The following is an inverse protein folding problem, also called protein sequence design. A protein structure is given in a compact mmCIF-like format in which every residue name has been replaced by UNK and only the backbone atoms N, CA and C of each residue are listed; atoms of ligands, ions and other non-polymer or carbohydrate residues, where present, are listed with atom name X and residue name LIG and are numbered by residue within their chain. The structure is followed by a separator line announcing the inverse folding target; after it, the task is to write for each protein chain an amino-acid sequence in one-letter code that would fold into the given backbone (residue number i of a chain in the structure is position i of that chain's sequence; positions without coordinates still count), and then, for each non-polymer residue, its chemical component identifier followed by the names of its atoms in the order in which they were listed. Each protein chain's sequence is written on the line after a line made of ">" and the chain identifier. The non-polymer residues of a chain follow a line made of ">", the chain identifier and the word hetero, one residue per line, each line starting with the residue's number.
data_IF_647804762186
#
_entry.id   IF_647804762186
#
_cell.length_a   1.000
_cell.length_b   1.000
_cell.length_c   1.000
_cell.angle_alpha   90.00
_cell.angle_beta   90.00
_cell.angle_gamma   90.00
#
_symmetry.space_group_name_H-M   'P 1'
#
loop_
_entity.id
_entity.type
_entity.pdbx_description
1 polymer ?
#
# COMPACT_ATOMS: atom_id res chain seq x y z
N UNK A 1 -35.98 -10.31 0.01
CA UNK A 1 -34.70 -10.60 0.06
C UNK A 1 -33.65 -9.32 0.32
N UNK A 2 -33.21 -9.52 1.77
CA UNK A 2 -32.00 -8.54 1.96
C UNK A 2 -30.90 -8.73 0.73
N UNK A 3 -30.76 -7.95 0.35
CA UNK A 3 -29.10 -7.61 -0.82
C UNK A 3 -28.07 -8.86 0.02
N UNK A 4 -27.17 -9.35 -0.79
CA UNK A 4 -25.98 -9.61 -0.54
C UNK A 4 -25.23 -8.66 0.33
N UNK A 5 -24.49 -8.67 1.25
CA UNK A 5 -22.94 -8.27 1.92
C UNK A 5 -22.33 -7.79 1.17
N UNK A 6 -21.66 -6.80 1.23
CA UNK A 6 -20.81 -6.05 0.50
C UNK A 6 -19.20 -5.68 0.89
N UNK A 7 -18.27 -6.15 0.81
CA UNK A 7 -16.87 -5.80 1.41
C UNK A 7 -16.05 -5.42 0.20
N UNK A 8 -15.36 -4.15 1.00
CA UNK A 8 -15.08 -3.27 -0.39
C UNK A 8 -13.49 -3.10 0.39
N UNK A 9 -12.61 -4.07 -0.25
CA UNK A 9 -11.04 -3.59 0.29
C UNK A 9 -10.66 -2.60 -1.05
N UNK A 10 -10.05 -1.32 -0.01
CA UNK A 10 -9.20 -0.25 -1.21
C UNK A 10 -7.93 0.13 -0.26
N UNK A 11 -7.22 -0.16 -1.40
CA UNK A 11 -5.72 -0.43 -0.99
C UNK A 11 -4.72 0.19 -2.31
N UNK A 12 -3.51 0.30 -1.91
CA UNK A 12 -2.40 0.43 -3.45
C UNK A 12 -1.65 -0.53 -3.65
N UNK A 13 -1.46 -1.54 -2.72
CA UNK A 13 -1.12 -3.24 -3.33
C UNK A 13 0.01 -3.02 -3.86
N UNK A 14 1.18 -2.14 -3.13
CA UNK A 14 2.99 -1.72 -3.43
C UNK A 14 3.40 -2.84 -2.32
N UNK A 15 2.43 -2.40 -1.08
CA UNK A 15 3.55 -2.80 -0.17
C UNK A 15 3.20 -4.51 0.58
N UNK A 16 4.13 -5.26 1.06
CA UNK A 16 3.96 -6.15 1.48
C UNK A 16 2.45 -6.14 3.05
N UNK A 17 2.33 -5.73 3.55
CA UNK A 17 1.23 -5.43 4.38
C UNK A 17 -0.36 -5.43 4.06
N UNK A 18 -0.44 -4.34 3.08
CA UNK A 18 -1.49 -4.35 1.69
C UNK A 18 -1.86 -5.60 1.74
N UNK A 19 -0.61 -6.83 1.14
CA UNK A 19 -1.07 -7.89 0.49
C UNK A 19 -1.58 -9.24 1.78
N UNK A 20 -0.43 -8.79 2.47
CA UNK A 20 -1.18 -9.32 4.20
C UNK A 20 -2.41 -9.01 4.32
N UNK A 21 -3.02 -7.95 4.46
CA UNK A 21 -4.15 -7.49 4.36
C UNK A 21 -5.11 -8.21 3.83
N UNK A 22 -4.56 -8.33 2.79
CA UNK A 22 -5.86 -8.57 1.80
C UNK A 22 -6.20 -10.30 1.99
N UNK A 23 -4.83 -11.38 2.09
CA UNK A 23 -5.10 -12.32 2.68
C UNK A 23 -5.94 -12.33 4.02
N UNK A 24 -5.57 -11.76 4.94
CA UNK A 24 -6.49 -11.68 6.21
C UNK A 24 -8.29 -11.57 5.81
N UNK A 25 -8.09 -10.21 4.92
CA UNK A 25 -9.77 -10.20 4.44
C UNK A 25 -10.08 -11.35 3.89
N UNK A 26 -9.41 -11.93 2.92
CA UNK A 26 -9.63 -13.08 2.17
C UNK A 26 -10.23 -14.41 3.03
N UNK A 27 -9.33 -14.58 3.45
CA UNK A 27 -9.61 -15.68 4.91
C UNK A 27 -10.67 -15.57 5.82
N UNK A 28 -11.69 -13.94 5.92
CA UNK A 28 -12.48 -13.73 6.80
C UNK A 28 -13.44 -14.49 5.70
N UNK A 29 -13.50 -13.44 4.72
CA UNK A 29 -14.96 -13.56 3.53
C UNK A 29 -14.98 -14.98 3.08
N UNK A 30 -14.30 -15.96 2.46
CA UNK A 30 -14.36 -16.09 1.01
C UNK A 30 -14.95 -17.46 1.24
N UNK A 31 -15.56 -17.98 2.76
CA UNK A 31 -16.33 -18.94 2.74
C UNK A 31 -18.02 -18.88 2.72
N UNK A 32 -18.20 -17.37 2.78
CA UNK A 32 -19.37 -17.06 3.03
C UNK A 32 -19.87 -16.41 1.64
N UNK A 33 -21.34 -17.39 1.11
CA UNK A 33 -21.73 -17.47 -0.11
C UNK A 33 -22.65 -15.97 -0.24
N UNK A 34 -22.85 -15.60 0.93
CA UNK A 34 -24.08 -14.32 0.84
C UNK A 34 -22.75 -13.27 0.68
N UNK A 35 -21.71 -12.80 0.99
CA UNK A 35 -21.13 -12.01 0.83
C UNK A 35 -19.93 -11.82 -0.41
N UNK A 36 -20.30 -10.38 -0.99
CA UNK A 36 -19.30 -10.38 -2.12
C UNK A 36 -18.39 -9.10 -1.87
N UNK A 37 -16.99 -9.26 -2.06
CA UNK A 37 -15.89 -8.63 -1.72
C UNK A 37 -15.32 -8.17 -3.30
N UNK A 38 -15.27 -6.57 -3.30
CA UNK A 38 -14.63 -5.75 -3.99
C UNK A 38 -13.58 -5.70 -3.81
N UNK A 39 -12.30 -5.72 -4.76
CA UNK A 39 -10.79 -5.41 -4.44
C UNK A 39 -10.38 -4.61 -5.75
N UNK A 40 -10.79 -3.30 -4.67
CA UNK A 40 -10.29 -2.21 -5.80
C UNK A 40 -8.48 -1.56 -4.96
N UNK A 41 -7.98 -1.49 -6.41
CA UNK A 41 -7.08 -0.58 -6.28
C UNK A 41 -7.03 0.80 -6.75
N UNK A 42 -6.66 1.64 -5.68
CA UNK A 42 -6.05 2.80 -5.72
C UNK A 42 -4.36 3.00 -6.97
N UNK A 43 -4.05 3.19 -7.50
CA UNK A 43 -2.57 3.27 -8.34
C UNK A 43 -1.88 4.59 -7.87
N UNK A 44 -0.73 4.89 -7.79
CA UNK A 44 -0.03 5.24 -7.17
C UNK A 44 0.90 6.01 -8.85
N UNK A 45 1.03 7.69 -8.60
CA UNK A 45 2.00 7.94 -9.29
C UNK A 45 3.38 7.99 -9.87
N UNK A 46 3.67 7.26 -11.00
CA UNK A 46 4.81 6.88 -10.90
C UNK A 46 5.73 7.14 -11.66
N UNK A 47 7.12 7.07 -12.11
CA UNK A 47 8.12 7.91 -13.27
C UNK A 47 8.75 6.57 -14.35
N UNK A 48 8.66 6.47 -15.17
CA UNK A 48 9.46 5.04 -15.41
C UNK A 48 10.80 5.35 -15.62
N UNK A 49 11.92 4.64 -15.36
CA UNK A 49 12.98 4.63 -15.67
C UNK A 49 13.87 5.66 -14.20
N UNK A 50 13.39 5.77 -13.47
CA UNK A 50 13.63 6.52 -12.35
C UNK A 50 14.34 5.24 -11.29
N UNK A 51 15.52 5.36 -11.06
CA UNK A 51 15.41 4.46 -9.76
C UNK A 51 17.17 4.87 -9.15
N UNK A 52 17.27 4.40 -8.09
CA UNK A 52 19.18 4.60 -7.87
C UNK A 52 19.48 3.23 -7.00
N UNK A 53 20.45 2.78 -7.22
CA UNK A 53 20.85 1.70 -6.85
C UNK A 53 20.89 1.60 -5.39
N UNK A 54 21.69 0.75 -4.33
CA UNK A 54 22.24 0.82 -3.05
C UNK A 54 22.89 1.61 -3.12
N UNK A 55 24.04 1.59 -3.40
CA UNK A 55 25.34 2.26 -3.95
C UNK A 55 24.31 4.35 -3.91
N UNK A 56 24.23 4.12 -4.75
CA UNK A 56 23.85 5.84 -4.75
C UNK A 56 22.49 6.24 -3.39
N UNK A 57 21.93 5.06 -3.44
CA UNK A 57 21.54 5.58 -1.78
C UNK A 57 22.06 5.93 -0.52
N UNK A 58 23.29 5.25 -0.55
CA UNK A 58 24.13 5.40 0.33
C UNK A 58 24.96 6.29 0.19
N UNK A 59 25.66 6.80 -1.12
CA UNK A 59 26.02 7.88 -1.01
C UNK A 59 25.76 9.20 -1.30
N UNK A 60 24.27 8.69 -1.60
CA UNK A 60 22.99 10.33 -1.47
C UNK A 60 22.71 10.52 -0.05
N UNK A 61 22.85 9.48 0.96
CA UNK A 61 22.61 9.56 2.43
C UNK A 61 23.86 10.38 2.73
N UNK A 62 24.71 10.05 2.53
CA UNK A 62 26.22 10.22 3.14
C UNK A 62 26.36 12.04 2.74
N UNK A 63 25.80 12.78 1.68
CA UNK A 63 26.10 13.62 0.82
C UNK A 63 25.21 14.97 1.71
N UNK A 64 23.98 14.53 1.41
CA UNK A 64 23.27 15.03 2.33
C UNK A 64 23.60 15.32 4.01
N UNK A 65 24.07 14.19 4.64
CA UNK A 65 24.47 14.69 5.97
C UNK A 65 25.63 15.41 5.80
N UNK A 66 26.83 15.45 4.96
CA UNK A 66 27.83 16.39 5.04
C UNK A 66 27.50 17.76 4.79
N UNK A 67 26.36 18.14 3.90
CA UNK A 67 26.21 19.27 3.26
C UNK A 67 24.70 20.15 3.77
N UNK A 68 24.12 19.67 4.71
CA UNK A 68 22.86 19.87 5.45
C UNK A 68 22.89 19.41 6.98
N UNK A 69 23.66 19.94 7.60
CA UNK A 69 24.15 19.28 9.02
C UNK A 69 22.40 19.69 9.62
N UNK A 70 21.68 20.57 9.49
CA UNK A 70 20.47 20.46 10.02
C UNK A 70 19.10 19.61 9.62
N UNK A 71 19.76 18.79 8.50
CA UNK A 71 18.89 17.55 8.50
C UNK A 71 19.13 16.43 9.62
N UNK A 72 18.15 16.51 10.81
CA UNK A 72 18.34 15.51 11.23
C UNK A 72 18.30 13.99 10.84
N UNK A 73 17.55 13.59 9.98
CA UNK A 73 17.62 12.20 9.27
C UNK A 73 17.63 12.27 7.71
N UNK A 74 18.77 11.58 7.49
CA UNK A 74 19.30 11.84 5.58
C UNK A 74 18.12 10.77 4.98
N UNK A 75 17.98 9.56 5.45
CA UNK A 75 16.86 8.59 4.85
C UNK A 75 15.91 9.51 4.65
N UNK A 76 15.10 9.88 6.02
CA UNK A 76 13.96 11.05 5.44
C UNK A 76 14.01 11.67 4.66
N UNK A 77 14.74 12.44 4.41
CA UNK A 77 14.91 13.37 3.45
C UNK A 77 15.11 13.11 2.17
N UNK A 78 15.95 11.86 1.75
CA UNK A 78 16.18 11.68 0.70
C UNK A 78 14.71 10.91 -0.02
N UNK A 79 14.03 10.13 1.33
CA UNK A 79 12.62 9.76 1.00
C UNK A 79 11.21 10.73 0.33
N UNK A 80 11.79 11.70 1.47
CA UNK A 80 10.50 13.11 0.75
C UNK A 80 10.78 13.78 0.00
N UNK A 81 11.94 13.41 -0.75
CA UNK A 81 12.95 14.83 -1.60
C UNK A 81 12.65 15.92 -1.00
N UNK A 82 13.06 16.13 -0.07
CA UNK A 82 13.06 17.53 1.07
C UNK A 82 14.34 18.10 0.70
N UNK A 83 15.21 18.23 -0.52
CA UNK A 83 16.02 18.87 -0.67
C UNK A 83 15.99 19.86 -2.36
N UNK A 84 15.95 21.19 -1.88
CA UNK A 84 15.46 21.72 -2.95
C UNK A 84 16.58 21.69 -4.47
N UNK A 85 16.50 21.56 -5.59
CA UNK A 85 17.87 22.04 -6.67
C UNK A 85 18.75 23.15 -6.27
N UNK A 86 18.02 24.34 -5.93
CA UNK A 86 18.87 25.99 -5.76
C UNK A 86 19.97 25.14 -4.38
N UNK A 87 19.14 24.77 -3.14
CA UNK A 87 20.10 24.40 -2.12
C UNK A 87 21.28 23.08 -2.30
N UNK A 88 21.34 22.81 -3.80
CA UNK A 88 22.51 22.03 -4.28
C UNK A 88 23.51 23.30 -5.01
N UNK A 89 22.64 23.96 -5.70
CA UNK A 89 23.37 24.90 -6.67
C UNK A 89 24.22 25.73 -5.90
N UNK A 90 23.75 26.01 -4.76
CA UNK A 90 24.92 27.02 -3.67
C UNK A 90 26.29 26.42 -3.58
N UNK A 91 26.17 24.53 -3.22
CA UNK A 91 27.23 23.96 -2.71
C UNK A 91 28.60 24.06 -4.10
N UNK A 92 29.57 24.83 -3.58
CA UNK A 92 30.63 25.21 -4.67
C UNK A 92 31.23 24.17 -5.21
N UNK A 93 31.68 23.21 -3.85
CA UNK A 93 32.79 21.91 -4.03
C UNK A 93 32.65 20.48 -4.48
N UNK A 94 31.61 20.56 -4.92
CA UNK A 94 30.84 19.21 -5.33
C UNK A 94 31.72 18.78 -6.54
N UNK A 95 31.88 17.13 -6.65
CA UNK A 95 32.26 16.70 -7.86
C UNK A 95 31.26 16.68 -8.42
N UNK A 96 31.20 16.14 -9.95
CA UNK A 96 30.08 15.88 -11.04
C UNK A 96 29.37 14.68 -10.71
N UNK A 97 30.02 13.96 -9.94
CA UNK A 97 29.54 12.67 -9.65
C UNK A 97 28.88 12.65 -8.28
N UNK A 98 29.39 13.73 -7.36
CA UNK A 98 28.24 13.92 -5.82
C UNK A 98 27.10 14.31 -6.46
N UNK A 99 27.69 15.58 -7.20
CA UNK A 99 26.17 16.67 -7.98
C UNK A 99 25.21 15.89 -8.01
N UNK A 100 25.32 15.32 -9.28
CA UNK A 100 24.68 14.07 -9.60
C UNK A 100 23.71 12.90 -8.84
N UNK A 101 24.82 12.78 -7.81
CA UNK A 101 24.23 11.67 -7.10
C UNK A 101 23.26 12.50 -6.23
N UNK A 102 23.24 13.68 -5.21
CA UNK A 102 22.64 14.62 -5.01
C UNK A 102 21.59 14.86 -5.37
N UNK A 103 21.16 14.97 -6.58
CA UNK A 103 20.10 15.69 -7.50
C UNK A 103 19.08 15.00 -7.38
N UNK A 104 19.37 13.50 -7.38
CA UNK A 104 18.07 12.39 -6.96
C UNK A 104 17.97 12.58 -5.61
N UNK A 105 18.41 13.70 -4.93
CA UNK A 105 17.47 13.87 -3.72
C UNK A 105 16.55 15.09 -3.74
N UNK A 106 16.57 15.63 -4.85
CA UNK A 106 15.17 16.30 -5.28
C UNK A 106 14.04 15.69 -5.89
N UNK A 107 12.98 16.06 -5.25
CA UNK A 107 11.43 15.08 -5.73
C UNK A 107 11.55 15.48 -7.34
N UNK A 108 11.43 14.44 -7.92
CA UNK A 108 11.33 14.25 -9.64
C UNK A 108 9.60 14.89 -9.74
N UNK A 109 9.82 15.62 -10.61
CA UNK A 109 7.72 15.46 -11.45
C UNK A 109 7.41 13.90 -11.71
N UNK A 110 6.60 14.22 -11.53
CA UNK A 110 5.69 12.39 -11.92
C UNK A 110 5.83 12.29 -13.44
N UNK A 111 5.52 10.98 -13.71
CA UNK A 111 5.72 10.48 -15.43
C UNK A 111 4.68 11.06 -15.59
N UNK A 112 4.05 9.81 -16.80
CA UNK A 112 2.74 10.66 -17.45
C UNK A 112 1.36 9.51 -16.59
N UNK A 113 0.15 10.33 -16.61
CA UNK A 113 -0.75 9.70 -16.43
C UNK A 113 -0.76 7.69 -16.75
N UNK A 114 0.04 7.86 -18.24
CA UNK A 114 -0.74 6.85 -19.24
C UNK A 114 0.55 5.62 -18.19
N UNK A 115 1.38 6.22 -17.82
CA UNK A 115 2.49 5.30 -17.40
C UNK A 115 2.32 4.70 -15.96
N UNK A 116 1.70 5.62 -14.97
CA UNK A 116 0.79 5.74 -13.70
C UNK A 116 -0.50 3.83 -14.01
N UNK A 117 -1.16 3.98 -15.41
CA UNK A 117 -2.05 3.22 -15.72
C UNK A 117 -1.89 2.33 -16.44
N UNK A 118 -0.52 2.29 -17.13
CA UNK A 118 -0.03 0.87 -17.04
C UNK A 118 0.98 0.17 -15.84
N UNK A 119 0.91 0.93 -14.94
CA UNK A 119 1.87 0.26 -13.48
C UNK A 119 0.42 -0.44 -13.02
N UNK A 120 -0.50 0.51 -12.62
CA UNK A 120 -1.58 0.55 -11.68
C UNK A 120 -2.79 -1.12 -12.32
N UNK A 121 -2.55 -1.23 -13.89
CA UNK A 121 -2.79 -2.04 -14.11
C UNK A 121 -1.94 -3.77 -14.04
N UNK A 122 -1.00 -3.44 -14.06
CA UNK A 122 0.25 -4.76 -13.75
C UNK A 122 0.52 -5.20 -12.49
N UNK A 123 0.03 -4.01 -11.58
CA UNK A 123 -0.16 -4.00 -9.82
C UNK A 123 -1.70 -4.63 -9.96
N UNK A 124 -2.57 -4.86 -10.62
CA UNK A 124 -3.87 -5.64 -10.20
C UNK A 124 -4.02 -6.82 -10.94
N UNK A 125 -3.12 -6.69 -11.84
CA UNK A 125 -3.02 -8.37 -12.35
C UNK A 125 -2.16 -8.99 -10.94
N UNK A 126 -1.41 -8.87 -11.02
CA UNK A 126 -0.46 -9.30 -9.53
C UNK A 126 -1.23 -9.27 -8.03
N UNK A 127 -1.90 -8.68 -8.03
CA UNK A 127 -2.82 -9.46 -6.84
C UNK A 127 -3.93 -9.60 -7.20
N UNK A 128 -4.81 -9.78 -8.69
CA UNK A 128 -5.09 -10.86 -9.12
C UNK A 128 -4.75 -12.41 -9.04
N UNK A 129 -3.30 -12.22 -9.71
CA UNK A 129 -2.50 -13.49 -9.30
C UNK A 129 -2.38 -14.16 -7.77
N UNK A 130 -2.18 -13.33 -6.74
CA UNK A 130 -2.51 -14.14 -5.38
C UNK A 130 -3.58 -14.05 -5.17
N UNK A 131 -5.12 -13.72 -5.40
CA UNK A 131 -5.88 -13.87 -5.34
C UNK A 131 -6.29 -15.17 -6.06
N UNK A 132 -6.27 -15.58 -7.12
CA UNK A 132 -6.42 -16.83 -7.99
C UNK A 132 -5.43 -18.14 -6.73
N UNK A 133 -4.65 -18.01 -6.47
CA UNK A 133 -3.86 -19.05 -5.62
C UNK A 133 -4.28 -19.07 -4.56
N UNK A 134 -5.36 -18.10 -4.13
CA UNK A 134 -6.10 -18.43 -2.91
C UNK A 134 -7.31 -18.91 -2.84
N UNK A 135 -8.29 -18.51 -3.93
CA UNK A 135 -9.34 -18.44 -4.15
C UNK A 135 -9.84 -20.10 -5.12
N UNK A 136 -8.64 -20.77 -5.36
CA UNK A 136 -8.81 -22.27 -5.65
C UNK A 136 -10.13 -21.89 -6.83
N UNK A 137 -9.68 -21.45 -7.74
CA UNK A 137 -10.26 -21.04 -8.64
C UNK A 137 -11.90 -20.33 -9.01
N UNK A 138 -12.68 -19.74 -7.58
CA UNK A 138 -13.76 -19.23 -7.70
C UNK A 138 -13.46 -18.00 -8.56
N UNK A 139 -14.56 -16.87 -8.93
CA UNK A 139 -14.96 -16.15 -9.35
C UNK A 139 -13.99 -14.54 -8.40
N UNK A 140 -13.16 -13.76 -9.08
CA UNK A 140 -12.56 -12.40 -8.34
C UNK A 140 -12.91 -11.32 -9.14
N UNK A 141 -13.09 -9.84 -9.09
CA UNK A 141 -13.31 -9.08 -9.57
C UNK A 141 -12.03 -8.34 -8.42
N UNK A 142 -11.14 -7.78 -9.70
CA UNK A 142 -10.56 -6.90 -9.60
C UNK A 142 -10.86 -5.05 -10.56
N UNK A 143 -10.60 -4.02 -9.47
CA UNK A 143 -11.14 -2.84 -9.93
C UNK A 143 -9.92 -2.00 -9.65
N UNK A 144 -9.44 -1.47 -10.72
CA UNK A 144 -8.22 -0.43 -10.14
C UNK A 144 -8.90 1.37 -10.79
N UNK A 145 -8.83 2.24 -9.47
CA UNK A 145 -9.56 3.59 -9.61
C UNK A 145 -8.34 4.51 -10.32
N UNK A 146 -8.61 4.25 -11.41
CA UNK A 146 -7.67 5.53 -12.19
C UNK A 146 -7.96 6.88 -11.99
N UNK A 147 -9.17 7.01 -11.59
CA UNK A 147 -9.61 8.47 -11.72
C UNK A 147 -8.95 9.31 -10.49
N UNK A 148 -8.30 8.80 -9.83
CA UNK A 148 -7.30 9.09 -8.17
C UNK A 148 -6.11 9.68 -8.99
N UNK A 149 -5.55 9.33 -9.85
CA UNK A 149 -4.24 9.56 -10.32
C UNK A 149 -3.98 11.35 -10.85
N UNK A 150 -4.97 11.58 -10.74
CA UNK A 150 -5.35 13.22 -11.51
C UNK A 150 -5.70 13.80 -9.95
N UNK A 151 -5.90 13.14 -8.74
CA UNK A 151 -5.96 13.75 -7.68
C UNK A 151 -5.38 13.60 -6.44
N UNK A 152 -4.53 12.43 -6.59
CA UNK A 152 -3.56 11.99 -5.94
C UNK A 152 -2.11 12.84 -5.75
N UNK A 153 -1.00 12.89 -4.55
CA UNK A 153 0.48 13.19 -4.80
C UNK A 153 1.21 12.00 -4.23
N UNK A 154 1.61 11.78 -4.73
CA UNK A 154 2.79 10.28 -4.10
C UNK A 154 3.86 11.20 -3.42
N UNK A 155 3.75 11.06 -2.01
CA UNK A 155 4.72 11.79 -1.27
C UNK A 155 6.37 11.24 -1.48
N UNK A 156 6.54 10.30 -1.36
CA UNK A 156 8.20 9.52 -1.99
C UNK A 156 8.59 9.95 -3.02
N UNK A 157 9.83 10.48 -2.77
CA UNK A 157 11.09 10.46 -3.78
C UNK A 157 10.93 9.63 -5.14
N UNK A 158 10.24 9.28 -6.26
CA UNK A 158 10.43 8.43 -7.11
C UNK A 158 11.73 7.46 -7.72
N UNK A 159 12.65 8.37 -7.07
CA UNK A 159 14.25 7.92 -7.20
C UNK A 159 14.29 6.53 -6.31
N UNK A 160 13.50 6.24 -5.18
CA UNK A 160 13.26 5.56 -4.13
C UNK A 160 12.63 4.29 -4.58
N UNK A 161 11.75 3.83 -5.92
CA UNK A 161 10.28 3.36 -5.66
C UNK A 161 10.60 2.13 -6.19
N UNK A 162 11.63 1.35 -6.10
CA UNK A 162 11.60 0.30 -7.67
C UNK A 162 11.79 -0.70 -7.54
N UNK A 163 11.94 -1.50 -6.72
CA UNK A 163 12.66 -2.97 -6.63
C UNK A 163 11.85 -3.56 -5.79
N UNK A 164 11.14 -3.51 -5.19
CA UNK A 164 9.27 -4.02 -4.49
C UNK A 164 8.45 -4.73 -5.74
N UNK A 165 8.07 -3.63 -6.36
CA UNK A 165 7.12 -3.58 -7.52
C UNK A 165 7.66 -4.94 -8.62
N UNK A 166 8.73 -5.69 -8.71
CA UNK A 166 8.79 -6.19 -9.77
C UNK A 166 9.14 -7.83 -9.80
N UNK A 167 8.59 -8.25 -8.10
CA UNK A 167 9.14 -9.57 -7.62
C UNK A 167 7.86 -10.45 -8.03
N UNK A 168 7.16 -10.45 -8.45
CA UNK A 168 6.32 -11.25 -9.41
C UNK A 168 6.21 -11.51 -11.07
N UNK A 169 7.45 -10.74 -11.81
CA UNK A 169 8.23 -10.87 -12.87
C UNK A 169 8.58 -12.08 -13.25
N UNK A 170 8.96 -12.33 -14.22
CA UNK A 170 9.46 -13.50 -14.41
C UNK A 170 11.37 -13.65 -14.81
N UNK A 171 12.16 -14.26 -14.70
CA UNK A 171 13.73 -13.95 -14.82
C UNK A 171 14.00 -13.43 -16.48
N UNK A 172 13.35 -13.93 -16.82
CA UNK A 172 12.98 -13.34 -18.75
C UNK A 172 12.82 -11.82 -18.71
N UNK A 173 11.62 -11.51 -18.07
CA UNK A 173 11.01 -10.36 -17.71
C UNK A 173 11.84 -9.14 -17.17
N UNK A 174 12.88 -10.09 -16.07
CA UNK A 174 13.66 -9.26 -14.89
C UNK A 174 14.77 -8.54 -15.85
N UNK A 175 15.42 -9.47 -16.78
CA UNK A 175 16.70 -9.41 -17.59
C UNK A 175 16.85 -8.16 -18.51
N UNK A 176 15.07 -8.35 -18.82
CA UNK A 176 15.09 -7.36 -20.11
C UNK A 176 14.93 -5.49 -19.80
N UNK A 177 13.91 -5.78 -18.15
CA UNK A 177 13.99 -4.29 -17.48
C UNK A 177 15.23 -4.14 -17.28
N UNK A 178 16.57 -4.81 -16.91
CA UNK A 178 17.23 -4.32 -16.28
C UNK A 178 18.13 -4.12 -17.73
N UNK A 179 18.56 -5.02 -18.34
CA UNK A 179 18.70 -4.05 -19.57
C UNK A 179 18.43 -2.96 -20.29
N UNK A 180 17.13 -2.67 -20.44
CA UNK A 180 16.53 -1.16 -20.66
C UNK A 180 17.35 0.10 -19.95
N UNK A 181 17.24 -0.34 -18.62
CA UNK A 181 17.84 0.17 -17.50
C UNK A 181 19.00 0.85 -17.51
N UNK A 182 20.39 -0.56 -17.81
CA UNK A 182 21.69 -0.19 -18.14
C UNK A 182 22.07 0.41 -19.51
N UNK A 183 21.23 -0.31 -20.80
CA UNK A 183 21.92 0.07 -22.14
C UNK A 183 21.33 1.11 -22.29
N UNK A 184 19.94 1.94 -22.25
CA UNK A 184 19.53 2.65 -22.70
C UNK A 184 19.44 4.42 -22.54
N UNK A 185 20.56 5.14 -23.07
CA UNK A 185 21.15 6.32 -22.10
C UNK A 185 19.82 7.25 -22.52
N UNK A 186 19.91 7.04 -23.18
CA UNK A 186 18.53 8.40 -23.63
C UNK A 186 17.35 8.19 -22.68
N UNK A 187 16.60 9.25 -22.13
CA UNK A 187 15.92 8.91 -20.87
C UNK A 187 14.84 9.05 -21.87
N UNK A 188 14.31 9.57 -22.59
CA UNK A 188 12.94 8.78 -23.29
C UNK A 188 12.63 8.05 -24.37
N UNK A 189 14.36 7.79 -24.83
CA UNK A 189 13.74 6.00 -25.79
C UNK A 189 13.72 4.87 -24.50
N UNK A 190 14.40 5.29 -23.33
CA UNK A 190 14.51 4.68 -21.92
C UNK A 190 12.78 4.49 -21.49
N UNK A 191 12.00 5.60 -21.66
CA UNK A 191 10.51 5.43 -21.16
C UNK A 191 9.58 4.74 -22.16
N UNK A 192 10.20 4.91 -23.49
CA UNK A 192 9.23 4.17 -24.37
C UNK A 192 9.66 2.40 -24.40
N UNK A 193 10.99 2.09 -23.82
CA UNK A 193 11.35 0.95 -24.18
C UNK A 193 10.62 0.39 -22.88
N UNK A 194 10.52 0.95 -21.61
CA UNK A 194 10.14 0.67 -20.37
C UNK A 194 8.80 0.36 -20.65
N UNK A 195 7.79 1.06 -21.45
CA UNK A 195 6.21 1.31 -21.76
C UNK A 195 6.28 -0.28 -22.45
N UNK A 196 7.07 -0.51 -23.29
CA UNK A 196 6.99 -1.89 -24.38
C UNK A 196 6.88 -2.89 -23.81
N UNK A 197 7.48 -2.87 -22.41
CA UNK A 197 7.90 -3.94 -21.56
C UNK A 197 6.73 -3.87 -20.50
N UNK A 198 6.21 -2.70 -19.76
CA UNK A 198 4.96 -3.16 -19.18
C UNK A 198 3.48 -3.65 -20.27
N UNK A 199 3.35 -2.96 -21.32
CA UNK A 199 2.87 -3.42 -22.05
C UNK A 199 3.04 -5.60 -22.64
N UNK A 200 4.16 -5.41 -22.77
CA UNK A 200 4.70 -7.34 -22.81
C UNK A 200 3.97 -8.02 -21.67
N UNK A 201 3.96 -7.74 -20.44
CA UNK A 201 4.61 -8.42 -19.12
C UNK A 201 2.66 -8.54 -18.71
N UNK A 202 1.69 -7.22 -19.10
CA UNK A 202 0.33 -7.46 -19.37
C UNK A 202 -0.18 -8.32 -19.77
N UNK A 203 0.43 -8.47 -20.96
CA UNK A 203 -0.19 -9.52 -22.44
C UNK A 203 -0.09 -11.03 -21.41
N UNK A 204 1.26 -10.83 -21.01
CA UNK A 204 1.54 -12.13 -20.47
C UNK A 204 0.87 -12.70 -19.62
N UNK A 205 0.46 -11.71 -18.74
CA UNK A 205 -0.33 -12.05 -17.56
C UNK A 205 -1.78 -12.56 -18.10
N UNK A 206 -2.30 -11.15 -19.28
CA UNK A 206 -3.63 -11.87 -19.82
C UNK A 206 -4.04 -12.59 -20.32
N UNK A 207 -3.21 -13.59 -20.29
CA UNK A 207 -2.82 -14.86 -21.21
C UNK A 207 -2.98 -15.73 -20.58
N UNK A 208 -2.47 -16.07 -19.18
CA UNK A 208 -2.78 -16.76 -17.87
C UNK A 208 -4.38 -17.52 -17.87
N UNK A 209 -3.88 -18.71 -18.20
CA UNK A 209 -5.58 -19.63 -17.53
C UNK A 209 -5.87 -19.45 -16.42
N UNK A 210 -4.70 -19.22 -15.34
CA UNK A 210 -5.22 -19.26 -13.85
C UNK A 210 -5.89 -17.75 -13.80
N UNK A 211 -5.83 -17.30 -14.67
CA UNK A 211 -6.52 -15.82 -14.23
C UNK A 211 -8.03 -16.13 -15.13
N UNK A 212 -8.13 -16.83 -15.90
CA UNK A 212 -9.86 -16.82 -16.07
C UNK A 212 -10.71 -16.53 -16.07
N UNK A 213 -10.75 -16.70 -15.05
CA UNK A 213 -12.03 -16.33 -13.58
C UNK A 213 -11.94 -15.19 -13.29
N UNK A 214 -11.16 -14.83 -13.13
CA UNK A 214 -10.58 -13.23 -12.61
C UNK A 214 -10.76 -12.05 -13.89
N UNK A 215 -12.03 -11.04 -13.70
CA UNK A 215 -11.93 -9.64 -13.70
C UNK A 215 -10.99 -8.76 -12.98
N UNK A 216 -9.94 -8.30 -14.63
CA UNK A 216 -9.21 -7.23 -14.23
C UNK A 216 -9.39 -6.02 -14.96
N UNK A 217 -10.12 -5.00 -14.28
CA UNK A 217 -10.85 -3.57 -14.76
C UNK A 217 -10.66 -2.54 -14.07
N UNK A 218 -10.93 -1.10 -14.94
CA UNK A 218 -11.30 -0.27 -14.81
C UNK A 218 -12.28 0.08 -13.76
N UNK A 219 -12.27 1.33 -12.43
CA UNK A 219 -13.41 1.30 -11.69
C UNK A 219 -14.54 1.85 -12.54
N UNK A 220 -15.71 1.29 -12.44
CA UNK A 220 -16.54 1.77 -12.66
C UNK A 220 -17.28 2.48 -11.80
N UNK A 221 -16.89 4.08 -10.95
CA UNK A 221 -17.65 4.34 -10.15
C UNK A 221 -19.16 4.40 -10.25
N UNK A 222 -19.80 4.30 -10.77
CA UNK A 222 -21.62 4.78 -10.64
C UNK A 222 -22.21 3.00 -10.43
N UNK A 223 -21.06 1.87 -10.84
CA UNK A 223 -21.63 0.74 -10.65
C UNK A 223 -21.71 -0.27 -8.99
N UNK A 224 -20.39 0.47 -8.87
CA UNK A 224 -20.35 0.62 -7.45
C UNK A 224 -21.01 1.14 -5.86
N UNK A 225 -21.06 2.45 -7.06
CA UNK A 225 -22.35 3.02 -6.12
C UNK A 225 -23.32 1.94 -6.05
N UNK A 226 -23.98 1.85 -7.13
CA UNK A 226 -25.37 0.64 -7.17
C UNK A 226 -25.07 -0.50 -6.54
N UNK A 227 -24.15 -0.78 -6.23
CA UNK A 227 -23.97 -1.84 -5.57
C UNK A 227 -24.25 -1.93 -4.13
N UNK A 228 -23.49 -0.74 -3.74
CA UNK A 228 -23.59 -0.14 -2.39
C UNK A 228 -24.88 0.30 -1.81
N UNK A 229 -25.97 0.70 -2.49
CA UNK A 229 -27.18 0.99 -2.10
C UNK A 229 -27.79 0.07 -2.58
N UNK A 230 -27.48 -1.29 -3.28
CA UNK A 230 -28.32 -2.43 -2.79
C UNK A 230 -28.13 -3.38 -2.30
N UNK A 231 -27.27 -2.84 -1.25
CA UNK A 231 -26.40 -4.14 -0.54
C UNK A 231 -26.84 -4.07 0.78
N UNK A 232 -27.13 -5.57 1.53
CA UNK A 232 -27.75 -5.43 2.70
C UNK A 232 -26.95 -4.55 3.79
N UNK A 233 -25.50 -5.31 3.82
CA UNK A 233 -24.47 -4.21 4.71
C UNK A 233 -23.40 -3.91 3.80
N UNK A 234 -22.91 -3.01 4.41
CA UNK A 234 -21.36 -2.75 3.44
C UNK A 234 -20.53 -2.22 4.25
N UNK A 235 -19.10 -3.48 4.28
CA UNK A 235 -18.25 -2.58 4.64
C UNK A 235 -16.52 -2.62 4.40
N UNK A 236 -16.48 -1.37 4.48
CA UNK A 236 -15.11 -0.75 3.67
C UNK A 236 -14.05 -1.07 4.43
N UNK A 237 -12.76 -1.76 4.12
CA UNK A 237 -11.65 -1.86 4.59
C UNK A 237 -10.50 -1.32 3.62
N UNK A 238 -9.73 0.03 4.37
CA UNK A 238 -8.81 0.95 3.88
C UNK A 238 -7.96 1.19 4.31
N UNK A 239 -6.26 1.18 3.38
CA UNK A 239 -5.06 1.39 3.72
C UNK A 239 -4.64 2.10 2.46
N UNK A 240 -5.11 3.43 2.15
CA UNK A 240 -5.30 4.37 0.59
C UNK A 240 -5.16 5.26 1.08
N UNK A 241 -5.32 6.36 -0.04
CA UNK A 241 -6.38 7.78 0.42
C UNK A 241 -7.42 7.65 0.56
N UNK A 242 -8.11 8.66 0.80
CA UNK A 242 -9.86 8.85 1.28
C UNK A 242 -10.64 9.44 0.61
N UNK A 243 -10.12 9.21 -0.80
CA UNK A 243 -10.09 10.00 -2.05
C UNK A 243 -11.64 9.48 -2.53
N UNK A 244 -12.02 8.05 -2.73
CA UNK A 244 -12.74 7.58 -2.91
C UNK A 244 -14.01 7.37 -1.82
N UNK A 245 -13.82 7.43 -0.48
CA UNK A 245 -14.69 7.73 0.70
C UNK A 245 -15.31 9.39 0.46
N UNK A 246 -14.73 10.30 -0.29
CA UNK A 246 -14.97 11.42 -0.51
C UNK A 246 -16.25 11.54 -1.56
N UNK A 247 -16.15 10.83 -2.35
CA UNK A 247 -17.27 10.32 -3.45
C UNK A 247 -18.06 9.55 -3.03
N UNK A 248 -17.87 8.60 -1.91
CA UNK A 248 -19.21 8.25 -1.30
C UNK A 248 -19.98 9.13 -0.49
N UNK A 249 -19.37 9.45 0.12
CA UNK A 249 -20.34 10.88 1.19
C UNK A 249 -20.96 11.82 -0.09
N UNK A 250 -19.85 12.41 -1.37
CA UNK A 250 -20.84 13.48 -2.28
C UNK A 250 -21.58 12.92 -3.50
N UNK A 251 -21.72 11.43 -2.95
CA UNK A 251 -23.15 10.73 -3.99
C UNK A 251 -23.85 10.30 -2.92
N UNK A 252 -23.96 10.41 -1.22
CA UNK A 252 -25.35 10.19 -0.61
C UNK A 252 -25.15 8.39 -0.20
N UNK A 253 -24.25 7.88 -0.45
CA UNK A 253 -24.25 6.65 -0.17
C UNK A 253 -23.42 6.28 1.10
N UNK A 254 -22.44 7.14 2.07
CA UNK A 254 -21.83 6.94 3.05
C UNK A 254 -22.34 6.35 4.10
N UNK A 255 -23.86 6.71 4.32
CA UNK A 255 -24.56 6.12 5.59
C UNK A 255 -24.93 4.64 5.64
N UNK A 256 -24.79 3.82 4.37
CA UNK A 256 -24.78 2.55 4.38
C UNK A 256 -23.29 1.67 4.79
N UNK A 257 -22.18 2.79 5.10
CA UNK A 257 -20.74 1.80 4.83
C UNK A 257 -20.38 2.03 6.12
N UNK A 258 -20.12 0.95 6.70
CA UNK A 258 -19.13 0.81 8.07
C UNK A 258 -17.88 0.43 7.77
N UNK A 259 -16.62 1.48 7.95
CA UNK A 259 -15.09 2.02 7.56
C UNK A 259 -14.52 1.51 8.40
N UNK A 260 -12.99 0.81 8.01
CA UNK A 260 -12.20 0.67 8.91
C UNK A 260 -10.58 0.72 8.26
N UNK A 261 -9.83 1.39 8.79
CA UNK A 261 -9.33 2.35 8.22
C UNK A 261 -8.15 2.79 8.96
N UNK A 262 -7.02 2.35 7.88
CA UNK A 262 -5.29 2.76 8.31
C UNK A 262 -5.36 4.07 8.15
N UNK A 263 -5.48 5.16 9.13
CA UNK A 263 -5.00 6.47 8.42
C UNK A 263 -4.96 7.07 10.04
N UNK A 264 -3.80 8.34 9.72
CA UNK A 264 -3.51 9.57 10.87
C UNK A 264 -3.07 8.55 11.73
N UNK A 265 -1.97 9.28 12.48
CA UNK A 265 -1.21 9.24 13.54
C UNK A 265 -1.93 10.35 14.85
N UNK A 266 -1.39 9.37 16.46
CA UNK A 266 -1.62 10.27 17.44
C UNK A 266 -0.04 10.99 18.21
N UNK A 267 1.11 10.40 17.18
CA UNK A 267 2.36 10.86 17.38
C UNK A 267 2.90 10.86 15.78
N UNK A 268 3.54 12.20 15.69
CA UNK A 268 4.24 12.95 14.17
C UNK A 268 5.44 11.74 14.58
N UNK A 269 6.67 11.19 15.62
CA UNK A 269 7.18 11.09 15.51
C UNK A 269 7.19 9.66 14.73
N UNK A 270 6.21 8.99 14.31
CA UNK A 270 5.62 7.79 13.65
C UNK A 270 5.44 8.17 12.05
N UNK A 271 5.53 9.38 11.73
CA UNK A 271 5.25 9.80 10.44
C UNK A 271 6.72 9.94 9.76
N UNK A 272 6.43 9.37 8.55
CA UNK A 272 7.79 9.32 7.30
C UNK A 272 7.75 11.31 6.69
N UNK A 273 6.28 11.35 6.78
CA UNK A 273 6.05 12.79 6.21
C UNK A 273 5.79 13.51 6.97
N UNK A 274 5.31 14.82 6.50
CA UNK A 274 4.42 16.51 7.48
C UNK A 274 2.92 15.47 7.70
N UNK A 275 2.39 14.39 7.49
CA UNK A 275 1.05 14.33 7.58
C UNK A 275 1.57 12.52 7.49
N UNK A 276 0.50 11.45 7.90
CA UNK A 276 0.81 10.14 7.57
C UNK A 276 0.15 9.74 6.30
N UNK A 277 0.67 8.96 5.62
CA UNK A 277 0.99 8.44 4.52
C UNK A 277 -0.18 9.03 3.34
N UNK A 278 -1.36 8.02 4.28
CA UNK A 278 -2.59 7.77 3.74
C UNK A 278 -3.32 9.15 3.20
N UNK A 279 -3.02 10.36 4.70
CA UNK A 279 -3.27 11.32 4.46
C UNK A 279 -2.78 12.01 3.51
N UNK A 280 -1.17 12.32 3.02
CA UNK A 280 -0.35 12.74 2.60
C UNK A 280 -0.70 12.55 0.80
N UNK A 281 -1.13 11.61 0.45
CA UNK A 281 -1.74 11.13 -0.41
C UNK A 281 -2.82 12.02 -1.19
N UNK A 282 -3.68 12.75 -0.16
CA UNK A 282 -5.01 13.18 -0.78
C UNK A 282 -5.51 14.21 0.56
N UNK A 283 -4.73 15.37 0.85
CA UNK A 283 -4.65 15.82 2.31
C UNK A 283 -6.45 16.30 1.87
N UNK A 284 -6.69 16.73 1.07
CA UNK A 284 -7.65 17.86 0.95
C UNK A 284 -9.32 16.81 1.03
N UNK A 285 -9.09 15.08 0.16
CA UNK A 285 -10.08 14.38 0.44
C UNK A 285 -10.06 13.88 1.57
N UNK A 286 -8.81 13.77 2.72
CA UNK A 286 -8.94 13.56 4.27
C UNK A 286 -9.51 14.58 5.02
N UNK A 287 -9.42 15.88 4.68
CA UNK A 287 -9.98 16.53 5.89
C UNK A 287 -11.49 16.51 5.62
N UNK A 288 -11.73 16.57 4.34
CA UNK A 288 -13.57 16.23 3.88
C UNK A 288 -13.99 15.12 4.84
N UNK A 289 -13.47 14.15 4.67
CA UNK A 289 -13.53 12.56 5.05
C UNK A 289 -13.68 12.54 6.40
N UNK A 290 -12.75 13.22 7.19
CA UNK A 290 -12.48 12.75 8.24
C UNK A 290 -13.52 13.70 9.04
N UNK A 291 -13.76 14.98 9.09
CA UNK A 291 -14.55 16.69 9.29
C UNK A 291 -16.08 16.20 8.94
N UNK A 292 -16.59 14.99 8.05
CA UNK A 292 -17.69 14.27 7.52
C UNK A 292 -17.93 12.67 8.30
N UNK A 293 -16.89 12.63 8.83
CA UNK A 293 -16.91 11.09 9.19
C UNK A 293 -18.47 9.96 9.98
N UNK A 294 -19.11 11.21 10.78
CA UNK A 294 -20.30 11.36 11.44
C UNK A 294 -21.40 10.74 10.51
N UNK A 295 -21.63 11.01 9.13
CA UNK A 295 -22.27 10.57 7.87
C UNK A 295 -21.85 9.08 7.35
N UNK A 296 -21.02 8.41 7.55
CA UNK A 296 -20.99 7.16 7.99
C UNK A 296 -21.90 6.00 9.06
N UNK A 297 -21.86 5.39 8.49
CA UNK A 297 -22.59 4.23 9.74
C UNK A 297 -21.87 3.84 10.35
N UNK A 298 -20.92 3.82 10.29
CA UNK A 298 -20.00 3.69 11.62
C UNK A 298 -18.41 4.01 10.37
N UNK A 299 -17.68 4.82 11.50
CA UNK A 299 -16.08 5.21 10.93
C UNK A 299 -15.01 4.78 12.04
N UNK A 300 -14.42 3.91 11.63
CA UNK A 300 -13.65 3.45 12.60
C UNK A 300 -12.43 3.58 11.87
N UNK A 301 -11.17 4.23 12.71
CA UNK A 301 -9.71 4.41 11.96
C UNK A 301 -8.45 4.04 13.30
N UNK A 302 -7.69 3.28 12.66
CA UNK A 302 -6.35 2.75 13.16
C UNK A 302 -5.03 3.75 12.84
N UNK A 303 -5.09 4.22 14.04
CA UNK A 303 -3.77 5.25 13.31
C UNK A 303 -2.09 4.49 13.78
N UNK A 304 -1.36 4.87 12.75
CA UNK A 304 -0.24 4.88 12.52
C UNK A 304 0.39 4.05 13.80
N UNK A 305 0.66 4.57 15.02
CA UNK A 305 1.37 4.36 15.79
C UNK A 305 0.60 3.22 16.74
N UNK A 306 -0.55 2.56 16.58
CA UNK A 306 -1.30 1.79 16.50
C UNK A 306 -0.81 0.33 15.51
N UNK A 307 -0.93 1.02 14.51
CA UNK A 307 -1.03 0.05 13.14
C UNK A 307 0.41 -0.87 13.35
N UNK A 308 1.34 0.00 13.44
CA UNK A 308 2.63 -0.32 13.88
C UNK A 308 3.09 -1.20 14.84
N UNK A 309 1.90 -1.09 15.71
CA UNK A 309 2.71 -1.71 17.19
C UNK A 309 2.80 -3.38 17.17
N UNK A 310 2.26 -3.86 16.14
CA UNK A 310 2.05 -5.56 15.85
C UNK A 310 3.69 -5.88 15.19
N UNK A 311 4.55 -6.86 15.71
CA UNK A 311 5.61 -7.59 14.40
C UNK A 311 5.04 -9.25 14.23
N UNK A 312 4.74 -9.01 12.92
CA UNK A 312 4.48 -10.66 12.41
C UNK A 312 5.68 -11.42 11.79
N UNK A 313 5.53 -12.76 12.28
CA UNK A 313 6.70 -13.39 11.93
C UNK A 313 6.54 -13.37 9.70
N UNK A 314 7.40 -13.09 9.62
CA UNK A 314 7.48 -12.97 8.45
C UNK A 314 7.31 -14.68 7.70
N UNK A 315 7.86 -15.51 8.61
CA UNK A 315 7.60 -17.01 7.84
C UNK A 315 6.51 -17.91 8.28
N UNK A 316 5.81 -16.87 9.41
CA UNK A 316 4.39 -17.46 9.63
C UNK A 316 3.66 -17.22 8.56
N UNK A 317 3.67 -15.50 8.50
CA UNK A 317 2.69 -15.17 6.91
C UNK A 317 3.26 -15.72 5.74
N UNK A 318 4.22 -16.46 5.68
CA UNK A 318 4.75 -17.31 4.05
C UNK A 318 3.68 -18.55 4.36
N UNK A 319 3.48 -19.34 5.69
CA UNK A 319 2.93 -20.06 5.96
C UNK A 319 1.41 -20.12 5.35
N UNK A 320 0.83 -18.70 6.15
CA UNK A 320 -0.77 -18.59 5.48
C UNK A 320 -0.74 -18.02 4.12
N UNK A 321 0.04 -17.42 3.66
CA UNK A 321 -0.60 -16.54 2.30
C UNK A 321 0.43 -17.15 0.82
N UNK A 322 1.45 -17.88 1.44
CA UNK A 322 2.16 -18.74 0.28
C UNK A 322 3.22 -18.26 -0.12
N UNK A 323 3.30 -18.41 -1.79
CA UNK A 323 4.43 -17.97 -2.31
C UNK A 323 4.58 -15.78 -2.77
N UNK A 324 3.37 -15.44 -2.63
CA UNK A 324 3.09 -14.40 -3.14
C UNK A 324 3.09 -13.62 -2.20
N UNK A 325 3.05 -13.51 -0.67
CA UNK A 325 3.49 -13.28 0.52
C UNK A 325 5.02 -13.66 0.53
N UNK A 326 5.68 -14.38 0.40
CA UNK A 326 6.92 -14.17 0.65
C UNK A 326 7.80 -13.48 -0.48
N UNK A 327 7.47 -13.52 -1.70
CA UNK A 327 8.26 -12.97 -2.59
C UNK A 327 7.90 -11.18 -2.16
N UNK A 328 6.95 -10.69 -1.26
CA UNK A 328 6.74 -9.74 -1.53
C UNK A 328 7.25 -9.07 -0.05
N UNK A 329 7.18 -10.08 0.86
CA UNK A 329 8.27 -9.63 2.08
C UNK A 329 9.60 -9.99 2.01
N UNK A 330 10.47 -10.54 0.67
CA UNK A 330 11.73 -10.47 -0.13
C UNK A 330 11.94 -9.11 -0.23
N UNK A 331 11.09 -8.74 -1.94
CA UNK A 331 11.12 -7.58 -2.37
C UNK A 331 11.36 -6.40 -0.93
N UNK A 332 9.98 -5.81 -0.15
CA UNK A 332 9.85 -5.38 0.51
C UNK A 332 10.42 -4.57 1.57
N UNK A 333 10.08 -6.03 2.97
CA UNK A 333 10.82 -5.94 3.89
C UNK A 333 12.26 -6.12 3.76
N UNK A 334 12.88 -7.01 3.15
CA UNK A 334 13.99 -7.37 3.03
C UNK A 334 14.89 -6.68 1.65
N UNK A 335 14.18 -6.10 1.38
CA UNK A 335 15.01 -5.16 -0.13
C UNK A 335 15.60 -6.34 -1.05
N UNK A 336 15.98 -7.50 -0.85
CA UNK A 336 16.36 -8.44 -1.86
C UNK A 336 16.20 -8.52 -3.15
N UNK A 337 17.04 -8.84 -4.21
CA UNK A 337 17.57 -8.43 -5.83
C UNK A 337 15.83 -9.11 -6.14
N UNK A 338 15.18 -8.42 -7.13
CA UNK A 338 14.48 -9.27 -7.43
C UNK A 338 14.53 -10.67 -8.44
N UNK A 339 15.87 -10.75 -9.24
CA UNK A 339 16.18 -11.75 -9.95
C UNK A 339 16.60 -12.92 -9.08
N UNK A 340 17.10 -12.84 -7.77
CA UNK A 340 17.66 -13.44 -6.66
C UNK A 340 16.40 -14.14 -6.24
N UNK A 341 15.14 -13.36 -6.19
CA UNK A 341 13.72 -13.75 -5.32
C UNK A 341 12.93 -15.04 -6.38
N UNK A 342 13.28 -14.47 -7.97
CA UNK A 342 12.18 -15.11 -8.62
C UNK A 342 13.25 -16.40 -9.47
N UNK A 343 14.50 -16.51 -8.84
CA UNK A 343 15.37 -17.83 -9.63
C UNK A 343 15.58 -18.49 -8.04
N UNK A 344 15.00 -18.11 -6.89
CA UNK A 344 14.74 -19.24 -5.48
C UNK A 344 16.32 -18.99 -4.79
N UNK A 345 16.97 -17.90 -5.37
CA UNK A 345 18.38 -17.69 -4.64
C UNK A 345 18.39 -17.63 -3.14
N UNK A 346 16.83 -16.88 -2.77
CA UNK A 346 17.18 -16.79 -1.24
C UNK A 346 15.66 -16.87 -1.03
N UNK A 347 15.25 -16.80 0.13
CA UNK A 347 13.99 -17.66 1.02
C UNK A 347 13.63 -16.98 2.17
N UNK A 348 12.54 -17.01 2.52
CA UNK A 348 12.34 -16.45 4.12
C UNK A 348 12.98 -17.49 5.11
N UNK A 349 12.83 -18.55 4.78
CA UNK A 349 12.92 -19.98 5.73
C UNK A 349 14.48 -20.24 5.56
N UNK A 350 15.68 -19.95 4.97
CA UNK A 350 16.99 -20.10 4.71
C UNK A 350 17.62 -18.81 5.22
N UNK A 351 17.10 -18.05 4.54
CA UNK A 351 18.16 -16.85 5.20
C UNK A 351 17.00 -15.19 6.03
N UNK A 352 15.50 -15.66 6.37
CA UNK A 352 15.60 -14.74 7.47
C UNK A 352 14.08 -15.25 8.23
N UNK A 353 14.69 -16.67 9.09
CA UNK A 353 14.04 -17.28 9.44
C UNK A 353 13.32 -16.88 11.18
N UNK A 354 14.00 -16.04 11.41
CA UNK A 354 13.36 -15.08 12.65
C UNK A 354 13.23 -13.79 12.48
N UNK A 355 12.92 -13.22 10.97
CA UNK A 355 12.30 -12.07 11.06
C UNK A 355 10.41 -11.68 11.75
N UNK A 356 10.65 -10.45 11.90
CA UNK A 356 9.09 -10.16 11.91
C UNK A 356 9.08 -8.38 11.65
N UNK A 357 8.03 -8.50 11.03
CA UNK A 357 7.96 -6.68 10.54
C UNK A 357 6.73 -6.28 10.66
N UNK A 358 6.54 -4.85 10.76
CA UNK A 358 5.14 -4.34 11.32
C UNK A 358 4.41 -4.39 9.83
N UNK A 359 2.87 -4.91 10.04
CA UNK A 359 2.26 -4.83 9.11
C UNK A 359 0.65 -3.93 9.05
N UNK A 360 1.13 -2.33 9.06
CA UNK A 360 -0.31 -1.75 9.79
C UNK A 360 -1.36 -1.81 8.79
N UNK A 361 -1.39 -2.62 7.54
CA UNK A 361 -2.99 -2.40 7.44
C UNK A 361 -3.19 -3.95 7.39
N UNK A 362 -2.36 -4.66 7.45
CA UNK A 362 -2.55 -5.99 8.64
C UNK A 362 -3.61 -6.32 9.68
N UNK A 363 -2.42 -5.00 10.50
CA UNK A 363 -3.07 -4.91 11.89
C UNK A 363 -4.14 -4.22 12.30
N UNK A 364 -4.71 -3.18 10.95
CA UNK A 364 -5.75 -2.68 10.67
C UNK A 364 -6.74 -3.22 10.93
N UNK A 365 -6.84 -4.28 9.72
CA UNK A 365 -7.91 -5.16 9.31
C UNK A 365 -8.21 -6.20 10.44
N UNK A 366 -6.99 -6.61 11.22
CA UNK A 366 -7.29 -7.63 12.53
C UNK A 366 -8.07 -7.16 13.88
N UNK A 367 -7.56 -5.98 13.98
CA UNK A 367 -8.43 -5.17 14.93
C UNK A 367 -9.65 -4.87 14.75
N UNK A 368 -10.32 -4.86 13.29
CA UNK A 368 -11.76 -4.81 12.88
C UNK A 368 -12.39 -6.41 12.74
N UNK A 369 -11.77 -7.42 12.63
CA UNK A 369 -12.00 -8.60 12.43
C UNK A 369 -12.19 -9.88 13.08
N UNK A 370 -10.80 -9.33 14.07
CA UNK A 370 -10.63 -10.37 15.35
C UNK A 370 -10.21 -9.46 16.40
N UNK A 371 -10.97 -8.35 16.92
CA UNK A 371 -10.68 -7.42 18.01
C UNK A 371 -10.36 -7.86 19.53
N UNK A 372 -10.72 -9.15 19.83
CA UNK A 372 -10.48 -10.21 20.64
C UNK A 372 -9.15 -10.78 20.83
N UNK A 373 -8.46 -11.31 19.94
CA UNK A 373 -7.20 -12.16 19.28
C UNK A 373 -6.44 -10.41 19.36
N UNK A 374 -6.56 -9.44 18.67
CA UNK A 374 -5.23 -8.64 18.76
C UNK A 374 -5.47 -8.02 19.82
N UNK A 375 -6.13 -8.00 20.84
CA UNK A 375 -6.57 -7.29 22.13
C UNK A 375 -7.06 -5.74 22.12
N UNK A 376 -7.40 -5.32 20.75
CA UNK A 376 -7.41 -3.98 20.42
C UNK A 376 -8.52 -3.28 21.40
N UNK A 377 -9.02 -2.29 21.32
CA UNK A 377 -9.67 -1.85 22.73
C UNK A 377 -10.16 -0.06 21.67
N UNK A 378 -11.37 -0.13 22.07
CA UNK A 378 -11.91 0.98 21.60
C UNK A 378 -11.58 2.73 22.59
N UNK A 379 -11.49 3.39 21.71
CA UNK A 379 -11.23 4.47 21.77
C UNK A 379 -11.74 5.82 21.28
N UNK A 380 -11.62 6.99 21.03
CA UNK A 380 -11.85 8.00 20.56
C UNK A 380 -10.54 9.34 20.02
N UNK A 381 -10.87 9.92 18.79
CA UNK A 381 -9.60 10.94 18.71
C UNK A 381 -10.35 11.84 18.54
N UNK A 382 -9.93 13.52 17.91
CA UNK A 382 -10.52 14.39 17.56
C UNK A 382 -8.92 14.44 16.23
N UNK A 383 -9.44 15.45 15.33
CA UNK A 383 -8.85 15.51 13.95
C UNK A 383 -8.37 17.03 14.18
N UNK A 384 -6.83 17.23 14.74
CA UNK A 384 -6.28 18.23 15.23
C UNK A 384 -5.52 19.42 13.76
N UNK A 385 -5.95 19.98 12.96
CA UNK A 385 -5.18 20.58 11.96
C UNK A 385 -4.28 21.60 12.16
N UNK A 386 -2.87 21.55 12.22
CA UNK A 386 -1.99 22.13 12.38
C UNK A 386 -1.32 22.95 11.58
N UNK A 387 -0.52 24.44 11.81
CA UNK A 387 -0.07 25.29 10.91
C UNK A 387 0.40 24.26 9.50
N UNK A 388 0.06 25.11 8.58
CA UNK A 388 0.65 24.27 7.48
C UNK A 388 -0.60 23.11 6.81
N UNK A 389 -1.48 22.84 7.52
CA UNK A 389 -2.45 22.00 7.32
C UNK A 389 -2.48 20.51 7.84
N UNK A 390 -1.06 20.27 8.36
CA UNK A 390 -1.10 19.03 8.75
C UNK A 390 -1.95 18.49 9.47
N UNK A 391 -2.64 17.15 9.44
CA UNK A 391 -3.44 16.56 10.24
C UNK A 391 -3.38 15.45 11.66
N UNK A 392 -3.28 16.13 12.70
CA UNK A 392 -2.91 15.08 13.72
C UNK A 392 -4.17 14.63 14.34
N UNK A 393 -4.38 13.29 15.07
CA UNK A 393 -5.15 13.16 15.76
C UNK A 393 -5.01 13.17 17.28
N UNK A 394 -5.85 13.58 18.27
CA UNK A 394 -5.14 13.83 19.68
C UNK A 394 -6.37 12.89 20.44
N UNK A 395 -5.79 11.91 20.96
CA UNK A 395 -6.92 10.79 22.05
C UNK A 395 -7.35 12.11 23.19
N UNK A 396 -9.21 11.66 22.55
CA UNK A 396 -10.50 12.31 22.76
C UNK A 396 -11.43 11.27 23.64
N UNK A 397 -12.31 11.49 24.34
CA UNK A 397 -13.10 10.91 24.26
C UNK A 397 -14.83 10.57 24.00
N UNK A 398 -14.68 11.97 22.60
CA UNK A 398 -15.52 11.70 22.07
C UNK A 398 -14.63 11.46 20.18
N UNK A 399 -15.49 12.17 19.27
CA UNK A 399 -15.29 12.09 17.63
C UNK A 399 -15.43 10.86 17.20
N UNK A 400 -13.87 10.72 16.31
CA UNK A 400 -13.59 9.47 15.66
C UNK A 400 -13.37 8.36 16.37
N UNK A 401 -14.53 7.43 16.24
CA UNK A 401 -13.49 5.75 16.60
C UNK A 401 -12.84 5.36 16.19
N UNK A 402 -11.90 5.16 17.25
CA UNK A 402 -10.38 4.62 16.86
C UNK A 402 -10.40 3.10 17.65
N UNK A 403 -9.68 2.28 16.83
CA UNK A 403 -8.92 1.22 17.53
C UNK A 403 -7.72 1.15 18.03
N UNK A 404 -7.13 0.94 19.54
CA UNK A 404 -6.04 1.19 19.72
C UNK A 404 -5.37 -0.05 20.54
N UNK A 405 -4.30 -0.34 20.70
CA UNK A 405 -3.14 -1.28 21.46
C UNK A 405 -2.65 -0.93 22.50
N UNK A 406 -2.48 -1.86 23.27
CA UNK A 406 -1.65 -1.65 24.61
C UNK A 406 -0.31 -2.16 24.14
N UNK A 407 0.38 -1.26 23.95
CA UNK A 407 2.03 -1.65 24.17
C UNK A 407 2.26 -2.09 22.33
N UNK A 408 3.58 -2.89 22.68
CA UNK A 408 4.02 -2.90 21.39
C UNK A 408 3.95 -4.95 21.53
N UNK A 409 4.06 -5.68 20.56
CA UNK A 409 3.67 -6.71 20.67
C UNK A 409 4.05 -7.30 19.20
N UNK A 410 5.05 -9.00 19.56
CA UNK A 410 5.09 -9.82 18.50
C UNK A 410 4.08 -11.29 18.15
N UNK A 411 3.79 -11.03 16.93
CA UNK A 411 2.84 -12.30 16.70
C UNK A 411 3.79 -13.48 15.85
N UNK A 412 4.11 -14.41 16.38
CA UNK A 412 5.07 -15.47 16.26
C UNK A 412 3.68 -16.52 15.42
N UNK A 413 4.46 -17.79 15.24
CA UNK A 413 3.27 -19.05 14.90
C UNK A 413 2.56 -19.40 15.43
N UNK A 414 2.41 -18.99 16.84
CA UNK A 414 0.86 -20.29 17.48
C UNK A 414 0.26 -19.22 17.33
N UNK A 415 0.45 -17.70 18.18
CA UNK A 415 -0.67 -16.66 17.83
C UNK A 415 -0.98 -16.60 16.23
N UNK A 416 -0.31 -16.72 14.92
CA UNK A 416 -0.80 -16.58 13.67
C UNK A 416 -1.81 -17.68 13.55
N UNK A 417 -1.60 -19.11 13.82
CA UNK A 417 -2.49 -19.98 13.50
C UNK A 417 -3.47 -19.59 14.65
N UNK A 418 -3.68 -19.06 15.51
CA UNK A 418 -5.01 -18.90 16.41
C UNK A 418 -5.65 -17.75 15.61
N UNK A 419 -5.31 -16.96 14.62
CA UNK A 419 -5.80 -16.23 13.77
C UNK A 419 -6.24 -16.04 13.10
N UNK A 420 -5.86 -17.13 12.31
CA UNK A 420 -6.01 -17.41 10.62
C UNK A 420 -6.84 -18.84 10.28
N UNK A 421 -6.91 -19.55 11.78
CA UNK A 421 -7.62 -20.80 11.61
C UNK A 421 -9.07 -20.22 12.44
N UNK A 422 -9.08 -18.55 13.32
CA UNK A 422 -10.56 -18.25 13.50
C UNK A 422 -11.02 -17.33 12.35
N UNK A 423 -10.07 -16.30 11.45
CA UNK A 423 -10.95 -16.18 10.31
C UNK A 423 -11.23 -17.24 9.62
N UNK A 424 -10.61 -17.84 9.21
CA UNK A 424 -11.13 -19.52 8.01
C UNK A 424 -12.20 -20.23 8.73
N UNK A 425 -12.55 -19.81 9.84
CA UNK A 425 -13.73 -20.29 10.68
C UNK A 425 -15.02 -19.53 10.26
N UNK A 426 -16.29 -20.26 10.17
CA UNK A 426 -17.91 -19.98 10.23
C UNK A 426 -18.46 -18.64 11.30
N UNK A 427 -17.13 -18.58 12.30
CA UNK A 427 -17.62 -17.86 13.57
C UNK A 427 -17.42 -16.25 13.67
N UNK A 428 -16.50 -16.02 12.95
CA UNK A 428 -16.62 -14.65 12.32
C UNK A 428 -17.20 -13.92 12.10
N UNK A 429 -18.56 -13.56 13.33
CA UNK A 429 -19.41 -13.05 12.89
C UNK A 429 -19.75 -11.17 12.36
N UNK A 430 -18.46 -10.63 12.41
CA UNK A 430 -18.06 -9.27 12.34
C UNK A 430 -18.19 -8.38 10.76
N UNK A 431 -19.05 -9.08 9.95
CA UNK A 431 -19.18 -8.54 8.76
C UNK A 431 -20.93 -8.80 8.76
#
# INVERSE_FOLDING_TARGET
>A
MLGEDLVIYYNDSIDSDNLAAAMALYRATHWMPTVHVLWILEPRQVCFGLSMTMDQITRCKELIKLHFPSVENPFKTLLNGGIKQQDIDDIKDLTKDDRKTLEMAVKPKYGSIDDATLHGRLSALDLATCLSEWSNANPVEVLVDYETLKHIENPVNLHMHHHEELVNRTEAELKDYYDILKKVLNPDRRTDDLRGWYHECIRNLDRRVTLSRISVGGLDLDNVLNRIKNAGSVHFFGGSSLRILQQFLDRGVANKIKCHLQVGSCDMSANLFSNQFNIALNQQAAKVVLGRSAEFAEFTVVPSHTAQSIKYSALALKKYGGHCIEKRILGFNCHEDPIKIVTNQVSLEQNYPDKTYSMPDLTSFLCALVPDKTGSKLGYIEVDEQEGGTLLFKKSDKGIRMLDLDGVQEFHEKKMKDIFDLLSSRTVMML
#
